data_IF_298230884283
#
_entry.id   IF_298230884283
#
_cell.length_a   1.000
_cell.length_b   1.000
_cell.length_c   1.000
_cell.angle_alpha   90.00
_cell.angle_beta   90.00
_cell.angle_gamma   90.00
#
_symmetry.space_group_name_H-M   'P 1'
#
loop_
_entity.id
_entity.type
_entity.pdbx_description
1 polymer ?
#
# COMPACT_ATOMS: atom_id res chain seq x y z
N UNK A 1 9.35 5.67 -6.04
CA UNK A 1 7.77 5.84 -6.87
C UNK A 1 8.07 5.00 -8.25
N UNK A 2 7.49 4.32 -8.93
CA UNK A 2 8.01 3.28 -9.95
C UNK A 2 6.35 3.34 -10.70
N UNK A 3 6.89 3.63 -12.26
CA UNK A 3 5.58 3.50 -13.20
C UNK A 3 5.73 1.70 -12.81
N UNK A 4 3.73 1.54 -13.22
CA UNK A 4 3.67 -0.29 -13.18
C UNK A 4 3.80 -0.35 -14.52
N UNK A 5 5.03 -2.05 -15.09
CA UNK A 5 4.99 -2.06 -16.19
C UNK A 5 4.11 -2.12 -17.31
N UNK A 6 2.70 -3.23 -16.91
CA UNK A 6 1.54 -3.35 -17.26
C UNK A 6 0.09 -2.10 -16.54
N UNK A 7 -0.47 -1.27 -17.26
CA UNK A 7 -0.79 -0.60 -16.62
C UNK A 7 -2.48 -1.66 -15.98
N UNK A 8 -3.55 -0.45 -15.01
CA UNK A 8 -4.28 -1.32 -14.38
C UNK A 8 -5.51 -1.03 -15.12
N UNK A 9 -5.71 0.11 -15.99
CA UNK A 9 -6.64 0.72 -16.65
C UNK A 9 -6.89 1.98 -16.34
N UNK A 10 -7.49 2.49 -16.94
CA UNK A 10 -7.39 4.34 -16.94
C UNK A 10 -8.44 4.46 -15.14
N UNK A 11 -8.96 3.81 -14.54
CA UNK A 11 -9.24 3.88 -13.73
C UNK A 11 -8.47 3.73 -11.70
N UNK A 12 -7.47 3.09 -12.39
CA UNK A 12 -6.41 2.89 -11.21
C UNK A 12 -5.28 3.71 -11.79
N UNK A 13 -4.67 3.65 -10.75
CA UNK A 13 -3.38 4.44 -11.01
C UNK A 13 -1.70 3.53 -11.34
N UNK A 14 -1.22 4.47 -12.33
CA UNK A 14 -0.27 3.37 -13.47
C UNK A 14 1.19 3.77 -12.31
N UNK A 15 1.28 3.83 -10.94
CA UNK A 15 2.40 3.79 -10.25
C UNK A 15 2.48 3.96 -8.96
N UNK A 16 2.89 3.31 -8.29
CA UNK A 16 3.20 3.17 -7.38
C UNK A 16 4.78 3.40 -6.13
N UNK A 17 4.75 2.73 -4.71
CA UNK A 17 5.95 2.88 -3.56
C UNK A 17 6.05 1.13 -3.64
N UNK A 18 7.46 0.85 -3.82
CA UNK A 18 7.81 -0.64 -3.51
C UNK A 18 8.41 -0.99 -4.95
N UNK A 19 9.57 -2.41 -4.72
CA UNK A 19 10.21 -2.57 -5.69
C UNK A 19 9.02 -3.41 -6.45
N UNK A 20 8.09 -4.14 -6.11
CA UNK A 20 7.11 -5.12 -7.01
C UNK A 20 7.18 -6.21 -6.84
N UNK A 21 6.40 -6.93 -6.81
CA UNK A 21 4.94 -6.68 -7.35
C UNK A 21 4.19 -6.48 -6.88
N UNK A 22 4.07 -5.73 -5.49
CA UNK A 22 3.02 -5.10 -5.12
C UNK A 22 3.65 -3.50 -4.38
N UNK A 23 2.70 -2.61 -5.00
CA UNK A 23 2.56 -1.39 -4.35
C UNK A 23 1.18 -0.56 -3.99
N UNK A 24 2.30 0.19 -3.37
CA UNK A 24 1.37 1.46 -2.58
C UNK A 24 1.33 2.43 -3.25
N UNK A 25 0.03 3.29 -3.41
CA UNK A 25 -0.47 3.86 -4.61
C UNK A 25 -1.48 4.92 -4.11
N UNK A 26 -1.60 5.72 -5.26
CA UNK A 26 -2.83 6.88 -4.87
C UNK A 26 -2.07 8.33 -4.80
N UNK A 27 -1.13 8.45 -3.83
CA UNK A 27 -0.52 9.60 -3.56
C UNK A 27 0.84 9.55 -3.90
N UNK A 28 1.53 10.75 -4.25
CA UNK A 28 3.21 10.90 -4.12
C UNK A 28 3.58 11.25 -2.57
N UNK A 29 3.21 12.12 -1.91
CA UNK A 29 3.31 12.24 -0.20
C UNK A 29 2.08 11.82 0.40
N UNK A 30 2.48 11.11 1.89
CA UNK A 30 1.45 10.62 2.48
C UNK A 30 1.63 11.75 3.89
N UNK A 31 0.06 11.71 4.11
CA UNK A 31 -0.67 12.41 4.87
C UNK A 31 -1.06 11.43 5.93
N UNK A 32 -1.36 12.13 7.40
CA UNK A 32 -2.37 11.48 7.81
C UNK A 32 -4.07 11.68 7.42
N UNK A 33 -4.87 10.79 7.15
CA UNK A 33 -6.26 10.69 6.79
C UNK A 33 -6.77 11.04 4.73
N UNK A 34 -5.27 10.80 4.50
CA UNK A 34 -5.37 10.29 2.58
C UNK A 34 -5.65 9.14 2.24
N UNK A 35 -6.15 8.87 0.89
CA UNK A 35 -6.95 7.71 0.31
C UNK A 35 -5.59 6.85 -0.25
N UNK A 36 -5.59 5.79 0.23
CA UNK A 36 -4.22 4.97 0.22
C UNK A 36 -4.80 3.54 -0.88
N UNK A 37 -4.13 2.94 -1.55
CA UNK A 37 -4.24 2.11 -2.25
C UNK A 37 -3.10 0.96 -2.63
N UNK A 38 -3.27 -0.51 -2.06
CA UNK A 38 -2.06 -1.06 -2.22
C UNK A 38 -2.67 -2.07 -3.31
N UNK A 39 -1.82 -2.24 -4.41
CA UNK A 39 -1.96 -2.33 -5.98
C UNK A 39 -1.12 -4.23 -6.23
N UNK A 40 -1.79 -5.12 -6.43
CA UNK A 40 -0.73 -6.11 -6.60
C UNK A 40 -1.07 -6.85 -7.99
N UNK A 41 0.25 -6.68 -8.59
CA UNK A 41 -0.11 -6.85 -9.75
C UNK A 41 -0.36 -8.43 -10.57
N UNK A 42 -0.68 -8.36 -11.40
CA UNK A 42 -1.42 -10.18 -12.44
C UNK A 42 -0.01 -10.88 -12.74
N UNK A 43 0.96 -10.63 -12.02
CA UNK A 43 2.04 -11.25 -11.72
C UNK A 43 2.15 -12.26 -10.87
N UNK A 44 1.49 -11.85 -10.03
CA UNK A 44 1.11 -12.63 -8.40
C UNK A 44 -0.38 -14.20 -8.55
N UNK A 45 0.17 -15.07 -8.12
CA UNK A 45 -0.74 -15.71 -8.08
C UNK A 45 -0.59 -15.89 -6.13
N UNK A 46 -2.31 -16.39 -5.84
CA UNK A 46 -2.79 -16.69 -4.85
C UNK A 46 -2.66 -15.35 -3.78
N UNK A 47 -3.02 -15.53 -2.68
CA UNK A 47 -3.63 -14.36 -1.41
C UNK A 47 -1.80 -13.42 -1.18
N UNK A 48 -2.31 -12.34 -1.63
CA UNK A 48 -0.44 -11.37 -0.92
C UNK A 48 -1.29 -11.17 0.79
N UNK A 49 -0.35 -11.21 1.99
CA UNK A 49 -0.37 -10.71 3.10
C UNK A 49 -0.01 -9.38 2.86
N UNK A 50 -0.20 -8.61 3.96
CA UNK A 50 0.62 -7.00 3.95
C UNK A 50 0.44 -7.09 5.34
N UNK A 51 1.33 -6.60 6.20
CA UNK A 51 1.53 -6.43 7.41
C UNK A 51 2.39 -5.04 7.41
N UNK A 52 2.76 -4.21 8.99
CA UNK A 52 3.03 -3.14 8.77
C UNK A 52 3.41 -2.31 10.23
N UNK A 53 3.72 -1.35 10.30
CA UNK A 53 4.67 -1.16 11.77
C UNK A 53 5.48 0.12 11.40
N UNK A 54 5.66 1.24 12.38
CA UNK A 54 6.25 2.39 12.13
C UNK A 54 7.52 1.96 12.30
N UNK A 55 8.87 2.46 11.98
CA UNK A 55 9.88 2.37 12.04
C UNK A 55 11.02 2.59 12.85
N UNK A 56 10.75 3.92 13.30
CA UNK A 56 11.08 4.83 14.08
C UNK A 56 9.99 5.80 15.12
N UNK A 57 8.59 4.36 15.96
CA UNK A 57 8.08 5.14 16.82
C UNK A 57 7.51 3.23 17.19
N UNK A 58 6.80 3.28 18.35
CA UNK A 58 5.77 2.43 18.42
C UNK A 58 4.06 2.08 17.81
N UNK A 59 4.00 3.22 16.71
CA UNK A 59 2.86 2.91 15.44
C UNK A 59 2.68 1.48 15.05
N UNK A 60 1.24 1.04 14.86
CA UNK A 60 0.96 -0.23 14.11
C UNK A 60 0.82 0.03 12.78
N UNK A 61 0.48 -1.04 12.07
CA UNK A 61 0.09 -0.77 10.65
C UNK A 61 -0.37 0.60 10.68
N UNK A 62 -0.39 1.48 9.36
CA UNK A 62 -0.85 2.82 8.77
C UNK A 62 -2.43 2.48 8.22
N UNK A 63 -2.96 1.42 8.00
CA UNK A 63 -3.48 1.15 6.78
C UNK A 63 -5.27 1.23 7.68
N UNK A 64 -6.12 1.77 7.47
CA UNK A 64 -7.24 1.51 7.78
C UNK A 64 -8.25 1.58 6.63
N UNK A 65 -9.17 0.02 6.61
CA UNK A 65 -9.97 0.03 5.38
C UNK A 65 -11.48 -0.20 6.15
N UNK A 66 -12.41 -1.02 5.42
CA UNK A 66 -13.56 -0.74 5.81
C UNK A 66 -13.32 -2.21 6.46
N UNK A 67 -12.78 -3.18 7.07
CA UNK A 67 -12.40 -4.46 7.99
C UNK A 67 -11.78 -3.41 9.54
N UNK A 68 -11.60 -2.32 9.43
CA UNK A 68 -10.66 -1.60 10.48
C UNK A 68 -9.22 -1.51 10.21
N UNK A 69 -8.88 -1.33 10.98
CA UNK A 69 -7.33 -0.94 11.09
C UNK A 69 -6.58 -2.11 11.33
N UNK A 70 -5.49 -2.73 10.56
CA UNK A 70 -4.96 -3.87 10.57
C UNK A 70 -4.30 -4.40 9.40
N UNK A 71 -4.29 -5.76 9.57
CA UNK A 71 -3.25 -6.20 8.73
C UNK A 71 -4.10 -6.73 7.40
N UNK A 72 -3.85 -6.84 6.40
CA UNK A 72 -4.35 -7.03 5.01
C UNK A 72 -4.29 -8.46 4.53
N UNK A 73 -5.17 -9.07 4.26
CA UNK A 73 -5.37 -10.13 2.91
C UNK A 73 -5.78 -9.74 1.77
N UNK A 74 -4.78 -9.85 0.73
CA UNK A 74 -5.24 -9.16 -0.57
C UNK A 74 -5.89 -10.52 -1.49
N UNK A 75 -6.63 -11.11 -1.43
CA UNK A 75 -7.50 -11.66 -2.57
C UNK A 75 -8.14 -11.50 -3.91
N UNK A 76 -7.94 -12.78 -4.81
CA UNK A 76 -8.68 -12.35 -5.70
C UNK A 76 -8.19 -13.52 -6.98
N UNK A 77 -8.88 -13.39 -8.11
CA UNK A 77 -8.11 -14.04 -9.44
C UNK A 77 -6.87 -13.78 -9.70
N UNK A 78 -6.24 -14.57 -10.32
CA UNK A 78 -5.19 -14.27 -10.54
C UNK A 78 -4.83 -14.28 -12.00
N UNK A 79 -3.71 -13.38 -12.74
CA UNK A 79 -3.82 -12.92 -14.07
C UNK A 79 -4.27 -11.44 -13.53
N UNK A 80 -5.26 -10.62 -12.92
CA UNK A 80 -5.93 -10.04 -12.84
C UNK A 80 -5.36 -8.56 -11.79
N UNK A 81 -5.42 -7.22 -12.27
CA UNK A 81 -4.89 -6.65 -10.87
C UNK A 81 -5.77 -6.27 -9.80
N UNK A 82 -5.25 -6.79 -8.76
CA UNK A 82 -6.39 -6.85 -7.86
C UNK A 82 -5.73 -5.89 -6.58
N UNK A 83 -6.93 -4.91 -5.93
CA UNK A 83 -6.16 -3.58 -5.08
C UNK A 83 -7.06 -4.09 -3.76
N UNK A 84 -6.57 -3.55 -2.82
CA UNK A 84 -7.10 -2.94 -1.30
C UNK A 84 -7.59 -1.50 -1.37
N UNK A 85 -8.27 -0.64 -0.56
CA UNK A 85 -8.57 0.50 -0.69
C UNK A 85 -8.67 1.37 0.70
N UNK A 86 -8.25 2.31 1.33
CA UNK A 86 -8.51 2.57 2.88
C UNK A 86 -8.09 4.18 2.61
N UNK A 87 -7.32 4.20 4.15
CA UNK A 87 -6.88 5.09 4.39
C UNK A 87 -5.60 5.03 5.07
N UNK A 88 -4.60 6.00 4.43
CA UNK A 88 -3.27 6.62 6.23
C UNK A 88 -4.04 6.91 7.31
N UNK A 89 -3.81 5.93 8.50
CA UNK A 89 -4.10 6.59 9.68
C UNK A 89 -3.01 6.00 10.39
N UNK A 90 -2.05 7.50 10.98
CA UNK A 90 -0.91 7.08 11.26
C UNK A 90 -0.13 8.55 11.69
N UNK A 91 0.60 8.29 12.83
CA UNK A 91 1.46 10.06 12.99
C UNK A 91 2.26 10.00 12.49
N UNK A 92 3.03 11.17 12.26
CA UNK A 92 3.95 11.30 11.63
C UNK A 92 5.72 10.45 11.72
N UNK A 93 5.69 10.03 10.98
CA UNK A 93 7.23 9.14 10.85
C UNK A 93 7.18 8.30 9.88
N UNK A 94 7.98 7.64 9.94
CA UNK A 94 8.32 6.31 9.05
C UNK A 94 8.14 4.74 9.22
N UNK A 95 6.95 3.83 7.89
CA UNK A 95 6.70 3.11 8.47
C UNK A 95 7.23 2.27 6.81
N UNK A 96 7.12 0.83 7.67
CA UNK A 96 7.78 -0.57 6.98
C UNK A 96 6.14 -0.62 6.71
N UNK A 97 5.73 -1.43 5.47
CA UNK A 97 4.97 -2.54 5.19
C UNK A 97 5.49 -3.43 4.69
N UNK A 98 5.49 -4.65 5.11
CA UNK A 98 5.78 -6.04 4.91
C UNK A 98 4.55 -6.65 3.92
N UNK A 99 5.50 -7.05 2.79
CA UNK A 99 4.02 -8.02 1.93
C UNK A 99 4.56 -9.56 1.81
N UNK A 100 4.07 -10.32 2.23
CA UNK A 100 4.28 -11.62 1.79
C UNK A 100 3.63 -12.22 1.00
N UNK A 101 3.96 -12.85 -0.77
CA UNK A 101 3.21 -13.65 -1.46
C UNK A 101 3.91 -15.34 -0.91
N UNK A 102 3.17 -15.84 -1.79
CA UNK A 102 3.53 -17.49 -1.76
C UNK A 102 4.97 -17.87 -1.75
N UNK A 103 5.27 -16.85 -2.83
CA UNK A 103 6.40 -17.64 -3.51
C UNK A 103 7.59 -16.06 -3.19
N UNK A 104 7.51 -14.91 -2.53
CA UNK A 104 8.20 -13.86 -2.39
C UNK A 104 7.49 -13.29 -1.12
N UNK A 105 8.60 -12.37 -0.57
CA UNK A 105 8.68 -11.45 0.40
C UNK A 105 9.67 -9.96 0.22
N UNK A 106 8.81 -8.72 0.09
CA UNK A 106 9.20 -7.57 -0.29
C UNK A 106 8.70 -6.67 0.82
N UNK A 107 9.40 -5.22 1.00
CA UNK A 107 9.05 -4.44 1.67
C UNK A 107 8.85 -2.68 1.44
N UNK A 108 8.01 -2.15 1.46
CA UNK A 108 7.88 -1.09 1.29
C UNK A 108 7.70 0.08 2.46
N UNK A 109 8.78 0.96 2.06
CA UNK A 109 9.04 2.04 3.56
C UNK A 109 8.72 3.64 2.04
N UNK A 110 7.95 3.79 3.74
CA UNK A 110 7.69 4.94 3.31
C UNK A 110 7.32 6.28 4.73
N UNK A 111 7.25 7.63 4.29
CA UNK A 111 7.00 8.35 5.78
C UNK A 111 5.51 8.60 5.30
N UNK A 112 4.76 9.42 6.62
CA UNK A 112 3.91 10.10 6.83
C UNK A 112 4.40 11.59 7.40
N UNK A 113 4.22 12.51 6.63
CA UNK A 113 4.63 13.56 6.84
C UNK A 113 3.23 14.83 7.93
N UNK A 114 3.97 15.24 8.28
CA UNK A 114 3.54 16.01 9.98
C UNK A 114 2.70 17.09 9.55
N UNK A 115 1.26 17.44 9.94
CA UNK A 115 0.14 18.33 8.99
C UNK A 115 -0.63 17.89 8.61
N UNK A 116 -1.61 18.43 7.99
CA UNK A 116 -2.58 18.05 7.28
C UNK A 116 -2.34 17.92 5.71
N UNK A 117 -2.96 16.91 4.83
CA UNK A 117 -2.81 17.31 3.35
C UNK A 117 -3.01 18.74 2.97
N UNK A 118 -1.54 18.98 1.97
CA UNK A 118 -2.01 20.42 1.49
C UNK A 118 -3.59 20.19 0.43
N UNK A 119 -4.63 21.60 0.45
CA UNK A 119 -5.57 21.82 -0.58
C UNK A 119 -4.97 21.10 -2.29
N UNK A 120 -5.98 20.33 -2.49
CA UNK A 120 -5.93 20.10 -3.88
C UNK A 120 -5.58 20.93 -5.38
#
# INVERSE_FOLDING_TARGET
MQQFPNQPGHKLPGYGYGPGPVFLSGQLTWFNNVYALIMVSPAVSGDVLVRGHQLDGSGGIPLQGQQGQGNLKIAGPNGTWRWWGGQIVGGPGCYGLQIDGTNFTEQIIFSISPGPAPPA
#
